data_IF_594352883340
#
_entry.id   IF_594352883340
#
_cell.length_a   1.000
_cell.length_b   1.000
_cell.length_c   1.000
_cell.angle_alpha   90.00
_cell.angle_beta   90.00
_cell.angle_gamma   90.00
#
_symmetry.space_group_name_H-M   'P 1'
#
loop_
_entity.id
_entity.type
_entity.pdbx_description
1 polymer ?
#
# COMPACT_ATOMS: atom_id res chain seq x y z
N UNK A 1 -3.92 -22.25 -6.94
CA UNK A 1 -3.67 -21.15 -8.14
C UNK A 1 -4.91 -20.75 -8.61
N UNK A 2 -5.74 -19.46 -8.62
CA UNK A 2 -6.47 -18.89 -8.52
C UNK A 2 -7.24 -19.60 -9.80
N UNK A 3 -8.02 -20.02 -10.56
CA UNK A 3 -8.77 -20.18 -11.33
C UNK A 3 -8.60 -19.46 -12.49
N UNK A 4 -8.88 -17.93 -12.35
CA UNK A 4 -8.92 -17.33 -13.24
C UNK A 4 -7.71 -16.87 -14.22
N UNK A 5 -6.80 -17.19 -13.36
CA UNK A 5 -5.19 -16.98 -14.07
C UNK A 5 -4.89 -18.12 -14.85
N UNK A 6 -5.94 -19.39 -14.75
CA UNK A 6 -5.98 -20.03 -15.99
C UNK A 6 -5.98 -20.05 -17.38
N UNK A 7 -6.91 -18.51 -17.51
CA UNK A 7 -7.52 -18.06 -18.84
C UNK A 7 -6.42 -17.58 -19.48
N UNK A 8 -5.98 -17.19 -20.17
CA UNK A 8 -4.98 -16.58 -21.00
C UNK A 8 -5.88 -15.05 -21.14
N UNK A 9 -7.27 -15.12 -21.96
CA UNK A 9 -7.94 -14.38 -21.83
C UNK A 9 -7.88 -12.69 -20.84
N UNK A 10 -7.51 -13.66 -19.74
CA UNK A 10 -7.98 -13.06 -17.75
C UNK A 10 -6.40 -12.43 -17.66
N UNK A 11 -5.61 -12.57 -18.15
CA UNK A 11 -3.99 -12.46 -18.04
C UNK A 11 -3.86 -11.30 -19.01
N UNK A 12 -4.30 -11.45 -20.13
CA UNK A 12 -4.18 -10.55 -21.33
C UNK A 12 -4.73 -9.50 -20.70
N UNK A 13 -6.22 -9.40 -20.07
CA UNK A 13 -6.91 -8.34 -19.80
C UNK A 13 -6.12 -7.59 -18.89
N UNK A 14 -5.66 -7.97 -17.43
CA UNK A 14 -5.35 -7.33 -16.60
C UNK A 14 -3.56 -7.02 -16.50
N UNK A 15 -2.99 -7.43 -17.84
CA UNK A 15 -1.95 -6.47 -18.54
C UNK A 15 -2.16 -5.19 -18.93
N UNK A 16 -3.59 -5.48 -19.95
CA UNK A 16 -3.98 -4.27 -20.95
C UNK A 16 -4.67 -3.30 -19.37
N UNK A 17 -5.62 -3.38 -18.86
CA UNK A 17 -5.33 -2.49 -17.77
C UNK A 17 -4.41 -2.27 -16.76
N UNK A 18 -3.46 -2.64 -16.37
CA UNK A 18 -2.13 -2.47 -16.18
C UNK A 18 -1.61 -1.14 -17.27
N UNK A 19 -1.10 -1.05 -18.57
CA UNK A 19 -0.71 -0.84 -19.57
C UNK A 19 -1.26 0.44 -19.50
N UNK A 20 -3.11 0.60 -19.58
CA UNK A 20 -3.80 1.90 -19.58
C UNK A 20 -3.43 2.32 -17.90
N UNK A 21 -3.17 2.18 -17.20
CA UNK A 21 -3.33 3.06 -16.08
C UNK A 21 -2.09 3.52 -15.73
N UNK A 22 -0.95 3.44 -16.41
CA UNK A 22 0.45 3.94 -16.77
C UNK A 22 0.38 5.32 -17.52
N UNK A 23 -0.58 4.80 -19.30
CA UNK A 23 -0.61 5.93 -19.27
C UNK A 23 -1.62 7.03 -19.28
N UNK A 24 -2.52 6.62 -18.65
CA UNK A 24 -3.87 7.69 -18.31
C UNK A 24 -2.96 8.66 -17.04
N UNK A 25 -1.56 7.95 -15.95
CA UNK A 25 -1.42 8.54 -15.19
C UNK A 25 0.15 9.57 -15.12
N UNK A 26 0.34 9.54 -17.09
CA UNK A 26 1.34 10.27 -17.48
C UNK A 26 1.23 11.66 -17.32
N UNK A 27 -0.37 12.16 -17.16
CA UNK A 27 -0.32 13.45 -17.06
C UNK A 27 -0.51 14.22 -15.55
N UNK A 28 0.13 13.37 -15.16
CA UNK A 28 0.53 13.65 -13.68
C UNK A 28 1.69 14.78 -13.56
N UNK A 29 2.43 14.05 -14.28
CA UNK A 29 3.90 14.62 -14.70
C UNK A 29 3.83 16.28 -15.04
N UNK A 30 5.05 17.37 -13.71
CA UNK A 30 5.09 18.52 -13.24
C UNK A 30 6.36 18.62 -13.47
N UNK A 31 6.93 19.71 -12.94
CA UNK A 31 8.22 20.18 -13.09
C UNK A 31 9.15 19.48 -11.33
N UNK A 32 8.28 20.03 -10.02
CA UNK A 32 8.94 19.83 -8.95
C UNK A 32 8.00 18.01 -8.37
N UNK A 33 7.42 17.28 -9.20
CA UNK A 33 6.83 15.87 -8.93
C UNK A 33 5.90 15.93 -9.79
N UNK A 34 4.67 14.66 -9.30
CA UNK A 34 3.56 14.42 -9.99
C UNK A 34 2.23 14.98 -8.80
N UNK A 35 1.04 15.88 -10.00
CA UNK A 35 0.11 16.53 -9.50
C UNK A 35 -0.76 15.50 -8.91
N UNK A 36 -1.95 15.96 -8.41
CA UNK A 36 -2.67 15.49 -8.23
C UNK A 36 -4.12 15.57 -9.72
N UNK A 37 -4.40 14.07 -9.89
CA UNK A 37 -5.50 14.53 -10.81
C UNK A 37 -6.70 14.76 -10.36
N UNK A 38 -7.38 15.37 -10.91
CA UNK A 38 -9.02 15.54 -10.52
C UNK A 38 -9.73 14.17 -10.90
N UNK A 39 -11.05 14.46 -11.12
CA UNK A 39 -11.89 13.56 -11.67
C UNK A 39 -12.36 13.40 -13.04
N UNK A 40 -11.50 13.78 -14.05
CA UNK A 40 -11.30 13.89 -15.78
C UNK A 40 -10.07 13.46 -15.83
N UNK A 41 -9.03 13.37 -14.36
CA UNK A 41 -7.81 13.10 -14.86
C UNK A 41 -6.98 14.20 -15.57
N UNK A 42 -7.37 15.14 -15.48
CA UNK A 42 -6.65 16.41 -15.17
C UNK A 42 -5.50 17.01 -14.03
N UNK A 43 -4.69 17.30 -14.51
CA UNK A 43 -3.81 17.75 -12.90
C UNK A 43 -4.70 19.35 -12.58
N UNK A 44 -4.53 18.76 -11.14
CA UNK A 44 -5.39 19.61 -10.18
C UNK A 44 -4.95 20.92 -9.83
N UNK A 45 -4.17 21.75 -10.13
CA UNK A 45 -2.76 22.88 -9.60
C UNK A 45 -3.90 23.51 -8.42
N UNK A 46 -5.35 23.28 -7.99
CA UNK A 46 -5.66 23.39 -6.35
C UNK A 46 -5.32 22.79 -5.31
N UNK A 47 -4.84 21.45 -5.69
CA UNK A 47 -4.31 20.70 -4.74
C UNK A 47 -2.55 21.08 -4.71
N UNK A 48 -2.18 21.20 -3.36
CA UNK A 48 -0.39 20.83 -4.00
C UNK A 48 0.30 19.85 -4.35
N UNK A 49 1.61 19.59 -4.60
CA UNK A 49 1.85 18.76 -4.91
C UNK A 49 2.75 18.01 -4.12
N UNK A 50 1.59 16.31 -3.41
CA UNK A 50 2.00 15.68 -2.43
C UNK A 50 3.13 14.69 -2.61
N UNK A 51 3.66 14.41 -1.60
CA UNK A 51 5.04 13.39 -1.67
C UNK A 51 4.60 11.72 -1.51
N UNK A 52 3.48 11.88 -0.40
CA UNK A 52 2.99 10.21 -1.12
C UNK A 52 2.75 10.10 -2.78
N UNK A 53 1.89 10.84 -3.40
CA UNK A 53 1.09 10.62 -4.55
C UNK A 53 2.83 10.10 -5.68
N UNK A 54 4.04 11.70 -5.41
CA UNK A 54 5.26 11.66 -6.05
C UNK A 54 5.70 10.25 -5.26
N UNK A 55 5.78 9.79 -4.58
CA UNK A 55 6.32 8.23 -4.35
C UNK A 55 5.66 7.28 -4.74
N UNK A 56 4.21 7.41 -4.75
CA UNK A 56 3.15 6.05 -5.33
C UNK A 56 3.76 6.04 -6.67
N UNK A 57 3.50 6.89 -7.41
CA UNK A 57 3.67 7.27 -8.97
C UNK A 57 5.70 6.55 -9.39
N UNK A 58 6.31 7.02 -8.55
CA UNK A 58 7.78 6.58 -8.84
C UNK A 58 7.90 5.23 -8.32
N UNK A 59 7.08 4.65 -7.22
CA UNK A 59 7.36 3.55 -7.60
C UNK A 59 6.75 2.12 -8.33
N UNK A 60 5.56 3.01 -9.12
CA UNK A 60 4.98 2.42 -10.35
C UNK A 60 5.75 2.24 -11.14
N UNK A 61 5.48 3.17 -11.75
CA UNK A 61 6.77 3.53 -12.77
C UNK A 61 8.15 3.26 -12.93
N UNK A 62 8.33 2.60 -11.74
CA UNK A 62 9.66 1.93 -11.94
C UNK A 62 9.23 0.33 -12.04
N UNK A 63 8.15 -0.16 -11.80
CA UNK A 63 7.87 -1.42 -11.95
C UNK A 63 7.47 -1.07 -13.61
N UNK A 64 6.96 -0.55 -13.66
CA UNK A 64 6.76 -0.47 -15.47
C UNK A 64 8.15 -0.53 -16.16
N UNK A 65 8.93 0.50 -15.28
CA UNK A 65 10.16 0.34 -16.33
C UNK A 65 10.93 -1.02 -16.19
N UNK A 66 11.01 -2.01 -15.30
CA UNK A 66 11.19 -3.15 -15.02
C UNK A 66 10.49 -4.37 -16.41
N UNK A 67 9.67 -4.10 -16.65
CA UNK A 67 8.38 -4.74 -17.27
C UNK A 67 8.24 -4.15 -18.65
N UNK A 68 9.68 -2.95 -19.25
CA UNK A 68 10.40 -2.34 -20.64
C UNK A 68 8.73 -1.76 -20.63
N UNK A 69 8.11 -1.29 -20.41
CA UNK A 69 6.84 -0.54 -20.84
C UNK A 69 7.39 1.28 -21.33
N UNK A 70 6.96 1.42 -22.09
CA UNK A 70 7.94 2.75 -22.96
C UNK A 70 7.58 3.91 -22.01
N UNK A 71 8.69 4.71 -21.89
CA UNK A 71 8.78 6.10 -21.36
C UNK A 71 8.55 5.97 -19.74
N UNK A 72 8.05 4.96 -19.32
CA UNK A 72 7.99 4.61 -17.76
C UNK A 72 9.20 5.00 -16.69
N UNK A 73 10.65 4.18 -17.39
CA UNK A 73 11.93 5.30 -16.95
C UNK A 73 11.86 6.13 -16.63
N UNK A 74 11.82 6.96 -17.93
CA UNK A 74 11.61 8.15 -17.50
C UNK A 74 10.78 9.12 -16.60
N UNK A 75 9.94 8.41 -16.40
CA UNK A 75 9.23 8.77 -15.42
C UNK A 75 9.33 8.23 -14.06
N UNK A 76 10.06 7.52 -13.62
CA UNK A 76 10.61 6.62 -12.16
C UNK A 76 11.64 7.97 -12.40
N UNK A 77 12.57 7.88 -13.07
CA UNK A 77 13.69 9.15 -13.01
C UNK A 77 13.19 10.54 -12.52
N UNK A 78 12.35 11.05 -13.55
CA UNK A 78 11.95 12.12 -12.42
C UNK A 78 11.15 11.98 -11.52
N UNK A 79 10.53 10.73 -10.68
CA UNK A 79 10.07 11.00 -9.60
C UNK A 79 10.98 10.83 -8.81
N UNK A 80 12.41 9.92 -8.48
CA UNK A 80 13.37 9.86 -8.34
C UNK A 80 14.30 11.76 -7.51
N UNK A 81 14.61 12.22 -8.62
CA UNK A 81 14.89 13.23 -8.80
C UNK A 81 14.28 14.26 -7.71
N UNK A 82 12.95 14.22 -8.07
CA UNK A 82 11.50 15.17 -7.39
C UNK A 82 12.06 14.94 -5.84
N UNK A 83 12.48 13.67 -5.62
CA UNK A 83 12.08 13.41 -3.87
C UNK A 83 13.62 14.30 -3.71
N UNK A 84 14.13 13.55 -4.29
CA UNK A 84 15.42 14.38 -3.74
C UNK A 84 16.00 15.76 -4.13
N UNK A 85 15.29 16.85 -5.03
CA UNK A 85 15.75 17.90 -5.64
C UNK A 85 14.37 18.59 -4.73
N UNK A 86 13.34 18.29 -5.00
CA UNK A 86 12.21 19.11 -4.62
C UNK A 86 11.23 18.59 -3.28
N UNK A 87 11.54 17.42 -2.51
CA UNK A 87 10.71 17.41 -1.21
C UNK A 87 11.88 16.91 -0.35
N UNK A 88 12.89 16.61 -0.37
CA UNK A 88 13.64 16.82 0.73
C UNK A 88 14.65 18.09 1.21
N UNK A 89 14.04 18.48 2.65
CA UNK A 89 14.57 19.62 3.05
C UNK A 89 15.92 19.49 3.59
N UNK A 90 16.73 20.50 2.54
CA UNK A 90 17.85 20.92 2.41
C UNK A 90 18.26 21.59 4.31
N UNK A 91 17.49 22.07 4.89
CA UNK A 91 18.14 22.68 5.72
C UNK A 91 18.00 21.14 7.62
N UNK A 92 16.54 20.72 7.35
CA UNK A 92 16.41 20.02 8.31
C UNK A 92 16.64 18.49 8.31
N UNK A 93 16.86 18.27 7.13
CA UNK A 93 16.32 16.63 6.49
C UNK A 93 15.28 15.83 6.66
N UNK A 94 15.09 14.59 6.23
CA UNK A 94 13.94 14.33 6.02
C UNK A 94 13.13 14.78 4.72
N UNK A 95 11.80 14.64 4.30
CA UNK A 95 11.09 14.91 3.24
C UNK A 95 9.81 15.90 3.67
N UNK A 96 9.53 17.18 3.05
CA UNK A 96 8.19 17.85 3.26
C UNK A 96 6.97 16.84 2.57
N UNK A 97 5.76 17.08 3.40
CA UNK A 97 4.79 16.26 3.32
C UNK A 97 4.30 16.95 1.82
N UNK A 98 4.15 17.85 1.33
CA UNK A 98 3.74 18.92 0.02
C UNK A 98 4.26 19.81 -0.18
N UNK A 99 4.59 20.21 -1.43
CA UNK A 99 5.26 21.43 -2.19
C UNK A 99 3.85 22.30 -2.71
N UNK A 100 4.29 22.87 -3.10
CA UNK A 100 3.71 24.19 -3.96
C UNK A 100 4.07 23.76 -5.65
N UNK A 101 3.29 24.31 -6.44
CA UNK A 101 3.37 24.00 -7.98
C UNK A 101 4.72 24.66 -8.71
N UNK A 102 4.98 26.01 -7.96
CA UNK A 102 5.61 27.22 -8.14
C UNK A 102 6.87 26.89 -7.33
N UNK A 103 7.98 27.05 -7.92
CA UNK A 103 9.47 27.26 -6.93
C UNK A 103 9.01 28.78 -6.25
N UNK A 104 10.08 28.88 -5.53
CA UNK A 104 10.95 30.28 -5.29
C UNK A 104 11.45 30.81 -6.52
N UNK A 105 11.55 32.57 -6.29
CA UNK A 105 12.60 33.37 -7.25
C UNK A 105 14.05 32.65 -7.25
N UNK A 106 14.57 31.55 -6.56
CA UNK A 106 16.19 31.08 -6.33
C UNK A 106 15.85 29.37 -7.48
N UNK A 107 14.37 28.98 -7.58
CA UNK A 107 14.33 27.42 -8.38
C UNK A 107 13.85 26.81 -7.70
N UNK A 108 14.24 27.03 -6.04
CA UNK A 108 13.52 26.51 -4.59
C UNK A 108 12.18 25.89 -4.48
N UNK A 109 12.22 24.52 -4.61
CA UNK A 109 10.78 24.08 -4.33
C UNK A 109 10.51 24.57 -2.48
N UNK A 110 8.90 25.09 -2.51
CA UNK A 110 8.52 25.44 -1.33
C UNK A 110 7.63 24.83 -0.50
N UNK A 111 7.86 24.10 0.80
CA UNK A 111 7.07 23.56 1.20
C UNK A 111 5.50 24.19 1.03
N UNK A 112 4.37 23.84 1.20
CA UNK A 112 3.02 24.27 1.64
C UNK A 112 3.14 24.26 3.24
N UNK A 113 2.26 25.32 4.36
CA UNK A 113 2.50 25.42 5.76
C UNK A 113 2.13 24.05 6.12
N UNK A 114 1.24 23.41 5.97
CA UNK A 114 1.04 22.49 6.35
C UNK A 114 2.04 20.81 6.47
N UNK A 115 2.54 20.95 4.70
CA UNK A 115 2.96 20.02 3.84
C UNK A 115 5.01 20.12 4.65
N UNK A 116 5.16 21.18 5.41
CA UNK A 116 6.32 21.46 6.24
C UNK A 116 6.64 19.81 7.34
N UNK A 117 5.72 19.40 7.26
CA UNK A 117 5.60 18.74 8.88
C UNK A 117 6.26 17.12 8.39
N UNK A 118 7.02 16.42 9.16
CA UNK A 118 7.84 15.16 9.10
C UNK A 118 6.54 14.04 9.30
N UNK A 119 6.13 13.47 8.15
CA UNK A 119 5.32 12.00 8.66
C UNK A 119 5.63 10.75 8.89
N UNK A 120 5.39 9.76 9.10
CA UNK A 120 6.02 8.48 8.99
C UNK A 120 5.32 7.96 7.67
N UNK A 121 4.19 8.47 7.51
CA UNK A 121 3.34 7.71 6.29
C UNK A 121 4.01 8.36 5.15
N UNK A 122 4.42 9.56 4.86
CA UNK A 122 5.48 10.18 3.52
C UNK A 122 6.36 9.42 3.28
N UNK A 123 7.14 9.07 4.91
CA UNK A 123 8.50 8.76 4.66
C UNK A 123 8.61 7.31 4.18
N UNK A 124 7.63 6.46 4.79
CA UNK A 124 7.29 4.79 4.42
C UNK A 124 7.12 5.31 2.14
N UNK A 125 6.13 5.81 2.23
CA UNK A 125 6.31 6.27 0.91
C UNK A 125 7.84 6.35 -0.05
N UNK A 126 8.52 7.43 0.55
CA UNK A 126 9.58 7.37 -0.11
C UNK A 126 10.59 6.34 -0.05
N UNK A 127 10.80 5.75 1.09
CA UNK A 127 11.42 3.94 1.38
C UNK A 127 10.86 3.38 0.61
N UNK A 128 9.58 2.83 0.22
CA UNK A 128 8.65 1.96 -1.23
C UNK A 128 9.72 2.66 -2.16
N UNK A 129 9.32 4.18 -2.65
CA UNK A 129 9.78 4.58 -3.97
C UNK A 129 10.96 4.79 -4.00
N UNK A 130 12.19 4.90 -3.16
CA UNK A 130 13.68 4.53 -3.22
C UNK A 130 14.23 3.10 -3.59
N UNK A 131 13.48 2.43 -2.60
CA UNK A 131 13.50 0.52 -3.43
C UNK A 131 13.00 -0.20 -4.20
N UNK A 132 11.98 0.56 -4.74
CA UNK A 132 11.44 -0.07 -6.33
C UNK A 132 12.31 0.58 -7.07
N UNK A 133 13.27 2.04 -6.85
CA UNK A 133 14.19 2.65 -8.17
C UNK A 133 14.93 1.89 -7.75
N UNK A 134 15.78 1.06 -6.69
CA UNK A 134 16.79 0.57 -6.85
C UNK A 134 16.76 -0.77 -7.66
N UNK A 135 15.71 -1.77 -7.38
CA UNK A 135 15.60 -3.02 -8.11
C UNK A 135 15.17 -2.51 -9.18
N UNK A 136 14.54 -1.64 -9.95
CA UNK A 136 14.70 -1.24 -11.51
C UNK A 136 16.21 -0.59 -11.71
N UNK A 137 17.04 -0.41 -11.24
CA UNK A 137 18.41 0.73 -11.66
C UNK A 137 18.16 1.97 -11.77
N UNK A 138 17.11 2.28 -10.95
CA UNK A 138 16.94 3.79 -11.55
C UNK A 138 18.03 4.98 -10.90
N UNK A 139 18.62 5.98 -11.98
CA UNK A 139 19.12 7.10 -11.32
C UNK A 139 19.25 7.66 -9.96
N UNK A 140 20.11 7.97 -9.51
CA UNK A 140 20.29 8.45 -7.86
C UNK A 140 18.99 7.33 -6.80
N UNK A 141 18.65 6.54 -7.10
CA UNK A 141 17.38 5.48 -6.16
C UNK A 141 18.31 5.63 -5.32
N UNK A 142 19.50 4.72 -5.14
CA UNK A 142 20.84 4.62 -3.82
C UNK A 142 21.25 5.97 -2.97
N UNK A 143 20.97 7.34 -3.85
CA UNK A 143 21.04 8.22 -2.83
C UNK A 143 19.53 8.59 -2.11
N UNK A 144 18.56 8.43 -2.60
CA UNK A 144 17.69 8.58 -2.18
C UNK A 144 17.10 7.47 -0.79
N UNK A 145 17.63 5.98 -0.86
CA UNK A 145 17.85 5.04 -0.29
C UNK A 145 18.39 4.77 1.33
N UNK A 146 19.55 5.81 0.91
CA UNK A 146 20.46 5.89 1.89
C UNK A 146 20.21 7.40 2.70
N UNK A 147 19.87 8.10 1.97
CA UNK A 147 18.72 9.49 2.91
C UNK A 147 17.87 9.09 3.40
N UNK A 148 16.70 8.47 3.16
CA UNK A 148 15.58 8.22 3.99
C UNK A 148 16.03 7.06 4.68
N UNK A 149 16.95 5.92 4.54
CA UNK A 149 16.90 5.35 5.61
C UNK A 149 18.09 5.58 7.36
N UNK A 150 18.38 6.77 6.59
CA UNK A 150 18.97 7.40 7.60
C UNK A 150 18.07 8.40 8.73
N UNK A 151 17.34 8.33 7.91
CA UNK A 151 16.06 9.66 8.50
C UNK A 151 15.03 8.68 9.12
N UNK A 152 14.44 7.41 8.95
CA UNK A 152 13.79 6.79 9.79
C UNK A 152 14.84 6.27 10.89
N UNK A 153 15.65 5.76 10.55
CA UNK A 153 16.90 5.20 12.02
C UNK A 153 16.80 6.34 13.12
N UNK A 154 16.99 7.49 12.71
CA UNK A 154 17.12 8.28 14.01
C UNK A 154 16.00 9.02 14.35
N UNK A 155 15.15 9.14 13.43
CA UNK A 155 13.96 10.00 13.71
C UNK A 155 12.29 9.10 14.16
N UNK A 156 11.77 8.05 13.30
CA UNK A 156 10.58 7.48 13.29
C UNK A 156 10.84 5.88 13.80
N UNK A 157 11.78 5.35 13.70
CA UNK A 157 11.99 3.94 14.62
C UNK A 157 11.85 4.14 16.08
N UNK A 158 11.26 3.75 16.57
CA UNK A 158 10.93 3.78 17.94
C UNK A 158 11.69 2.35 18.25
N UNK A 159 12.94 2.12 18.81
CA UNK A 159 13.32 1.13 19.22
C UNK A 159 12.74 0.44 20.05
N UNK A 160 12.37 0.84 21.39
CA UNK A 160 11.64 0.29 22.31
C UNK A 160 10.03 -0.14 22.49
N UNK A 161 9.70 0.29 21.21
CA UNK A 161 8.12 0.24 20.75
C UNK A 161 8.05 -0.82 19.68
N UNK A 162 9.56 -0.86 18.81
CA UNK A 162 9.50 -1.71 17.70
C UNK A 162 8.12 -1.18 16.83
N UNK A 163 8.11 -0.05 16.56
CA UNK A 163 7.25 0.82 15.84
C UNK A 163 7.37 2.13 15.12
N UNK A 164 6.84 2.82 14.16
CA UNK A 164 7.22 4.16 13.97
C UNK A 164 6.52 5.10 14.99
N UNK A 165 7.03 6.23 15.06
CA UNK A 165 6.90 7.20 16.10
C UNK A 165 5.84 7.75 14.35
N UNK A 166 4.49 8.81 14.43
CA UNK A 166 3.42 9.25 13.58
C UNK A 166 4.37 10.31 12.47
N UNK A 167 4.62 11.37 13.67
CA UNK A 167 4.74 12.83 13.03
C UNK A 167 5.95 13.93 13.73
N UNK A 168 6.49 14.42 12.87
CA UNK A 168 7.32 15.74 13.95
C UNK A 168 7.17 17.26 13.21
N UNK A 169 7.44 18.37 13.95
CA UNK A 169 7.91 19.67 13.39
C UNK A 169 8.63 19.35 12.19
N UNK A 170 8.94 20.30 11.37
CA UNK A 170 9.99 20.74 10.30
C UNK A 170 11.38 20.34 10.43
N UNK A 171 11.78 20.23 11.95
CA UNK A 171 12.82 20.37 12.85
C UNK A 171 13.28 19.34 13.11
N UNK A 172 12.22 18.14 13.42
CA UNK A 172 12.35 17.34 14.40
C UNK A 172 12.19 17.16 15.72
N UNK A 173 12.20 18.69 16.59
CA UNK A 173 11.97 18.94 17.41
C UNK A 173 10.67 18.49 18.36
N UNK A 174 9.75 18.87 17.75
CA UNK A 174 8.30 18.26 18.01
C UNK A 174 7.88 17.29 17.63
N UNK A 175 7.70 16.21 18.51
CA UNK A 175 7.31 14.49 18.09
C UNK A 175 5.23 14.72 18.55
N UNK A 176 4.72 14.31 17.25
CA UNK A 176 3.20 14.32 17.73
C UNK A 176 2.64 13.23 19.05
N UNK A 177 1.60 13.49 19.57
CA UNK A 177 1.50 12.43 20.98
C UNK A 177 0.79 11.11 20.68
N UNK A 178 0.07 11.57 19.06
CA UNK A 178 -0.37 10.30 18.74
C UNK A 178 -0.02 9.46 17.84
N UNK A 179 -0.27 8.35 17.84
CA UNK A 179 0.21 6.88 16.81
C UNK A 179 -0.87 6.12 16.52
N UNK A 180 -0.54 6.23 14.85
CA UNK A 180 -1.11 5.35 13.93
C UNK A 180 -1.25 4.18 13.43
N UNK A 181 -1.86 3.12 13.10
CA UNK A 181 -1.58 2.25 12.54
C UNK A 181 -1.13 2.41 11.18
N UNK A 182 -1.96 3.12 10.54
CA UNK A 182 -2.28 3.17 9.34
C UNK A 182 -0.35 3.44 8.79
N UNK A 183 0.12 4.56 9.35
CA UNK A 183 1.70 4.94 8.78
C UNK A 183 2.45 3.62 8.70
N UNK A 184 2.17 3.16 10.26
CA UNK A 184 3.05 1.54 10.22
C UNK A 184 2.94 0.56 9.52
N UNK A 185 1.65 0.49 9.06
CA UNK A 185 1.41 -0.54 7.63
C UNK A 185 1.67 -0.16 6.23
N UNK A 186 1.86 1.32 5.83
CA UNK A 186 2.87 1.32 4.90
C UNK A 186 4.65 1.16 5.51
N UNK A 187 4.79 1.66 6.43
CA UNK A 187 6.25 0.99 6.84
C UNK A 187 6.55 -0.26 6.63
N UNK A 188 5.51 -1.27 7.41
CA UNK A 188 5.80 -2.85 6.75
C UNK A 188 5.97 -3.01 5.00
N UNK A 189 4.83 -2.63 4.38
CA UNK A 189 5.44 -2.60 2.83
C UNK A 189 6.82 -2.35 2.65
N UNK A 190 6.85 -1.06 2.95
CA UNK A 190 8.29 -0.06 2.64
C UNK A 190 9.65 -1.23 2.93
N UNK A 191 9.37 -2.01 3.98
CA UNK A 191 10.13 -2.50 4.68
C UNK A 191 10.52 -3.83 4.33
N UNK A 192 9.70 -4.41 3.51
CA UNK A 192 9.74 -5.58 2.66
C UNK A 192 10.35 -5.34 1.48
N UNK A 193 9.85 -3.85 0.92
CA UNK A 193 10.45 -3.37 -0.36
C UNK A 193 12.17 -3.08 0.06
N UNK A 194 12.12 -2.96 0.93
CA UNK A 194 13.50 -2.44 1.49
C UNK A 194 14.57 -3.61 1.79
N UNK A 195 14.17 -4.88 2.16
CA UNK A 195 14.65 -6.04 1.93
C UNK A 195 15.22 -6.41 1.38
N UNK A 196 13.98 -6.57 -0.22
CA UNK A 196 13.76 -6.99 -1.09
C UNK A 196 14.98 -6.07 -1.79
N UNK A 197 15.29 -5.02 -2.10
CA UNK A 197 16.29 -3.78 -2.88
C UNK A 197 17.75 -3.99 -2.14
N UNK A 198 17.87 -4.97 -0.93
CA UNK A 198 18.92 -5.03 -0.57
C UNK A 198 19.40 -6.63 -0.73
N UNK A 199 18.51 -7.49 -0.71
CA UNK A 199 19.03 -8.44 -1.50
C UNK A 199 19.33 -8.92 -3.61
N UNK A 200 18.70 -7.40 -4.13
CA UNK A 200 18.31 -7.26 -5.28
C UNK A 200 20.12 -6.34 -5.79
N UNK A 201 20.69 -5.94 -4.80
CA UNK A 201 22.37 -5.73 -4.78
C UNK A 201 22.97 -7.03 -4.64
N UNK A 202 23.00 -7.97 -4.18
CA UNK A 202 23.36 -8.77 -3.99
C UNK A 202 24.02 -8.84 -1.96
N UNK A 203 23.60 -8.16 -1.28
CA UNK A 203 23.08 -8.46 -0.17
C UNK A 203 22.77 -9.80 0.83
N UNK A 204 23.11 -10.00 1.46
CA UNK A 204 23.03 -11.48 2.07
C UNK A 204 21.88 -11.00 2.94
N UNK A 205 20.67 -12.47 2.85
CA UNK A 205 19.31 -11.95 3.78
C UNK A 205 19.82 -11.72 5.50
N UNK A 206 21.08 -12.22 5.36
CA UNK A 206 21.65 -12.33 6.99
C UNK A 206 22.16 -10.95 7.30
N UNK A 207 22.44 -10.41 6.42
CA UNK A 207 23.78 -9.16 6.90
C UNK A 207 22.82 -7.84 7.00
N UNK A 208 22.72 -7.16 8.50
CA UNK A 208 22.55 -6.21 8.85
C UNK A 208 21.56 -5.04 7.97
N UNK A 209 22.43 -4.97 7.05
CA UNK A 209 21.36 -3.87 6.21
C UNK A 209 20.45 -4.43 5.71
N UNK A 210 20.09 -5.63 5.41
CA UNK A 210 18.97 -6.26 4.68
C UNK A 210 18.17 -6.76 6.22
N UNK A 211 18.21 -7.51 6.70
CA UNK A 211 18.00 -8.52 7.98
C UNK A 211 17.11 -7.30 8.91
N UNK A 212 17.73 -6.06 8.88
CA UNK A 212 17.11 -5.13 10.02
C UNK A 212 15.60 -4.73 9.37
N UNK A 213 15.57 -5.00 7.81
CA UNK A 213 14.12 -4.49 7.54
C UNK A 213 13.31 -5.24 7.44
N UNK A 214 13.88 -6.68 7.35
CA UNK A 214 12.15 -7.61 7.52
C UNK A 214 12.08 -7.80 9.45
N UNK A 215 12.88 -7.58 10.09
CA UNK A 215 12.67 -7.56 11.84
C UNK A 215 11.96 -6.71 12.01
N UNK A 216 12.16 -5.33 11.32
CA UNK A 216 11.60 -3.83 11.61
C UNK A 216 9.95 -4.21 11.20
N UNK A 217 9.35 -4.89 9.85
CA UNK A 217 7.87 -5.85 8.99
C UNK A 217 7.75 -6.42 10.39
N UNK A 218 7.94 -7.82 10.71
CA UNK A 218 8.00 -8.51 12.05
C UNK A 218 7.47 -8.18 13.47
N UNK A 219 8.52 -7.13 13.48
CA UNK A 219 8.05 -6.47 14.84
C UNK A 219 6.63 -5.71 14.75
N UNK A 220 6.20 -4.77 14.26
CA UNK A 220 4.88 -4.11 13.43
C UNK A 220 3.96 -5.00 13.26
N UNK A 221 4.05 -6.22 12.32
CA UNK A 221 3.42 -7.04 11.92
C UNK A 221 2.68 -8.03 13.67
N UNK A 222 3.67 -7.84 14.21
CA UNK A 222 3.42 -9.08 15.77
C UNK A 222 2.46 -8.34 16.05
N UNK A 223 3.03 -6.82 16.76
CA UNK A 223 1.84 -5.69 17.35
C UNK A 223 0.54 -6.12 16.56
N UNK A 224 0.54 -5.44 15.21
CA UNK A 224 -1.25 -5.42 14.55
C UNK A 224 -1.98 -6.90 14.69
N UNK A 225 -1.10 -7.81 14.83
CA UNK A 225 -1.72 -9.10 14.70
C UNK A 225 -2.30 -9.80 15.82
N UNK A 226 -0.98 -9.75 16.62
CA UNK A 226 -1.78 -9.58 18.14
C UNK A 226 -3.23 -8.64 18.72
N UNK A 227 -2.79 -7.79 18.49
CA UNK A 227 -4.30 -6.89 18.37
C UNK A 227 -5.36 -7.21 18.12
N UNK A 228 -4.86 -7.51 16.63
CA UNK A 228 -6.33 -7.76 15.46
C UNK A 228 -6.96 -8.91 16.25
N UNK A 229 -6.46 -10.28 16.71
CA UNK A 229 -6.29 -11.20 17.08
C UNK A 229 -7.86 -11.14 18.19
N UNK A 230 -7.30 -10.24 19.43
CA UNK A 230 -7.71 -9.87 20.55
C UNK A 230 -9.02 -8.80 20.27
N UNK A 231 -9.37 -8.09 19.35
CA UNK A 231 -10.47 -7.69 18.76
C UNK A 231 -10.96 -8.40 17.68
N UNK A 232 -11.63 -9.48 17.65
CA UNK A 232 -12.25 -10.01 16.63
C UNK A 232 -11.72 -10.03 15.01
N UNK A 233 -10.53 -9.34 14.77
CA UNK A 233 -10.21 -9.34 13.82
C UNK A 233 -10.74 -7.47 13.37
N UNK A 234 -11.31 -6.77 13.94
CA UNK A 234 -11.67 -5.69 14.23
C UNK A 234 -10.23 -4.61 14.89
N UNK A 235 -9.42 -4.11 13.77
CA UNK A 235 -8.29 -3.72 14.28
C UNK A 235 -8.91 -2.18 14.92
N UNK A 236 -8.32 -1.52 16.06
CA UNK A 236 -7.81 -0.61 16.26
C UNK A 236 -7.00 0.36 15.73
N UNK A 237 -7.22 1.74 15.41
CA UNK A 237 -6.16 2.23 14.18
C UNK A 237 -5.06 3.17 15.22
N UNK A 238 -5.99 3.50 16.52
CA UNK A 238 -5.66 5.19 16.97
C UNK A 238 -5.07 4.83 18.31
N UNK A 239 -4.31 5.63 18.52
CA UNK A 239 -3.19 5.46 19.97
C UNK A 239 -2.49 6.87 20.42
N UNK A 240 -2.60 6.64 21.31
CA UNK A 240 -1.90 7.91 22.24
C UNK A 240 0.00 7.71 22.02
N UNK A 241 1.09 8.11 22.62
CA UNK A 241 2.23 8.26 22.80
C UNK A 241 2.99 7.08 23.32
N UNK A 242 1.89 6.28 24.54
CA UNK A 242 2.24 5.25 24.87
C UNK A 242 1.48 3.82 23.92
N UNK A 243 1.15 3.31 23.08
CA UNK A 243 0.00 2.74 22.33
C UNK A 243 -0.96 2.55 22.95
N UNK A 244 -1.43 3.50 24.10
CA UNK A 244 -3.01 2.85 24.73
C UNK A 244 -4.38 3.81 23.54
N UNK A 245 -4.93 2.22 23.62
CA UNK A 245 -6.08 2.09 22.47
C UNK A 245 -6.71 3.97 22.55
N UNK A 246 -7.20 4.30 21.41
CA UNK A 246 -8.11 6.01 21.72
C UNK A 246 -9.33 5.55 21.10
N UNK A 247 -10.12 4.66 21.67
CA UNK A 247 -11.33 4.03 20.91
C UNK A 247 -12.36 5.16 20.35
N UNK A 248 -12.33 6.48 20.75
CA UNK A 248 -13.30 7.68 20.26
C UNK A 248 -12.59 8.57 19.29
N UNK A 249 -11.44 7.90 18.82
CA UNK A 249 -10.98 8.86 17.62
C UNK A 249 -11.67 9.55 17.18
N UNK A 250 -11.54 10.73 16.63
CA UNK A 250 -12.41 10.99 15.19
C UNK A 250 -13.73 10.51 15.37
N UNK A 251 -14.64 10.22 16.04
CA UNK A 251 -16.06 10.16 16.61
C UNK A 251 -16.76 11.24 15.67
N UNK A 252 -16.64 12.31 16.00
CA UNK A 252 -16.95 13.53 15.58
C UNK A 252 -16.54 14.09 14.19
N UNK A 253 -15.82 13.28 13.84
CA UNK A 253 -15.07 13.25 12.22
C UNK A 253 -14.79 11.79 11.53
N UNK A 254 -15.37 11.23 11.23
CA UNK A 254 -15.81 10.03 10.68
C UNK A 254 -15.41 9.50 9.60
N UNK A 255 -15.76 10.54 8.99
CA UNK A 255 -14.80 10.59 7.38
C UNK A 255 -13.50 10.99 7.26
N UNK A 256 -12.71 11.66 8.26
CA UNK A 256 -11.24 11.91 8.04
C UNK A 256 -10.94 11.07 7.10
N UNK A 257 -10.32 11.61 6.27
CA UNK A 257 -9.32 11.00 4.80
C UNK A 257 -8.14 9.99 5.49
N UNK A 258 -7.48 10.22 6.23
CA UNK A 258 -6.09 9.49 6.79
C UNK A 258 -6.35 8.87 8.32
N UNK A 259 -7.20 9.44 8.85
CA UNK A 259 -7.68 8.81 10.14
C UNK A 259 -9.37 8.73 10.72
N UNK A 260 -9.76 7.63 9.98
CA UNK A 260 -11.40 7.82 9.65
C UNK A 260 -11.75 7.01 10.98
N UNK A 261 -12.70 7.36 11.90
CA UNK A 261 -13.13 6.55 12.82
C UNK A 261 -13.50 5.35 12.60
N UNK A 262 -13.40 4.41 13.90
CA UNK A 262 -13.56 3.10 13.69
C UNK A 262 -12.73 2.03 13.09
N UNK A 263 -13.04 0.91 12.56
CA UNK A 263 -12.19 -0.39 12.14
C UNK A 263 -12.06 0.17 10.62
N UNK A 264 -11.33 -0.14 9.55
CA UNK A 264 -11.20 0.35 8.47
C UNK A 264 -11.14 -1.13 7.45
N UNK A 265 -12.07 -1.20 7.11
CA UNK A 265 -11.90 -2.77 6.50
C UNK A 265 -11.42 -2.61 5.34
N UNK A 266 -10.85 -1.75 4.24
CA UNK A 266 -9.41 -2.35 3.58
C UNK A 266 -8.02 -2.20 4.10
N UNK A 267 -7.67 -1.71 5.46
CA UNK A 267 -6.84 -2.23 5.96
C UNK A 267 -6.17 -3.26 6.49
N UNK A 268 -7.58 -3.77 7.05
CA UNK A 268 -7.59 -5.41 7.71
C UNK A 268 -7.15 -6.29 6.43
N UNK A 269 -7.65 -5.82 5.27
CA UNK A 269 -7.46 -6.78 3.87
C UNK A 269 -5.84 -6.27 3.73
N UNK A 270 -5.36 -5.13 3.56
CA UNK A 270 -4.10 -5.18 3.77
C UNK A 270 -2.36 -5.20 4.30
N UNK A 271 -3.57 -5.28 5.81
CA UNK A 271 -2.52 -6.15 6.56
C UNK A 271 -2.59 -7.87 6.58
N UNK A 272 -3.25 -8.22 6.03
CA UNK A 272 -3.74 -9.09 5.68
C UNK A 272 -2.38 -10.20 4.79
N UNK A 273 -2.90 -9.32 3.56
CA UNK A 273 -1.68 -9.12 2.48
C UNK A 273 -0.12 -9.50 3.00
N UNK A 274 -0.35 -8.19 3.47
CA UNK A 274 1.29 -8.05 4.02
C UNK A 274 1.59 -8.99 4.89
N UNK A 275 0.91 -9.57 5.66
CA UNK A 275 1.51 -10.76 6.99
C UNK A 275 1.31 -11.69 5.70
N UNK A 276 0.94 -12.36 5.19
CA UNK A 276 1.17 -13.16 3.92
C UNK A 276 2.41 -13.28 3.49
N UNK A 277 2.86 -12.04 2.55
CA UNK A 277 3.90 -11.50 2.13
C UNK A 277 5.77 -11.76 2.90
N UNK A 278 5.20 -11.43 4.59
CA UNK A 278 6.17 -11.33 5.73
C UNK A 278 6.56 -12.58 5.64
N UNK A 279 5.35 -13.53 5.85
CA UNK A 279 5.33 -15.30 6.12
C UNK A 279 6.34 -15.92 5.15
N UNK A 280 6.02 -15.63 3.68
CA UNK A 280 7.05 -16.16 2.89
C UNK A 280 8.18 -16.21 2.82
N UNK A 281 8.29 -14.31 2.97
CA UNK A 281 10.15 -13.92 3.43
C UNK A 281 10.55 -14.63 4.28
N UNK A 282 9.87 -14.51 5.54
CA UNK A 282 10.62 -15.76 6.60
C UNK A 282 10.58 -16.63 6.77
N UNK A 283 9.84 -17.31 6.08
CA UNK A 283 9.93 -19.10 5.68
C UNK A 283 11.22 -19.11 4.44
N UNK A 284 11.25 -18.49 3.49
CA UNK A 284 12.34 -18.25 2.06
C UNK A 284 13.61 -18.12 3.00
N UNK A 285 13.88 -17.47 3.75
CA UNK A 285 15.63 -16.67 4.22
C UNK A 285 15.23 -17.14 5.91
N UNK A 286 14.79 -18.65 6.47
CA UNK A 286 15.11 -18.77 7.71
C UNK A 286 14.46 -17.66 8.74
N UNK A 287 13.82 -16.91 8.75
CA UNK A 287 13.77 -16.07 9.90
C UNK A 287 12.47 -16.61 10.63
N UNK A 288 13.06 -16.99 11.87
CA UNK A 288 11.77 -17.62 12.93
C UNK A 288 10.92 -16.42 13.31
N UNK A 289 10.04 -16.07 12.71
CA UNK A 289 8.86 -15.26 13.01
C UNK A 289 7.90 -15.71 12.29
N UNK A 290 6.63 -15.27 12.76
CA UNK A 290 5.26 -15.34 11.74
C UNK A 290 4.28 -16.42 11.50
N UNK A 291 5.02 -17.89 12.88
CA UNK A 291 4.14 -18.91 12.97
C UNK A 291 2.67 -18.54 12.98
N UNK A 292 1.65 -17.76 13.25
CA UNK A 292 0.22 -17.24 13.33
C UNK A 292 -0.37 -16.54 12.19
N UNK A 293 0.95 -15.86 11.16
CA UNK A 293 0.42 -14.77 10.36
C UNK A 293 -0.39 -15.43 9.29
N UNK A 294 -0.49 -16.38 8.91
CA UNK A 294 -1.39 -17.54 7.87
C UNK A 294 -2.94 -17.44 8.58
N UNK A 295 -2.57 -17.64 9.70
CA UNK A 295 -4.36 -17.79 10.73
C UNK A 295 -4.52 -16.64 10.60
N UNK A 296 -3.87 -15.78 11.07
CA UNK A 296 -4.48 -14.23 11.67
C UNK A 296 -4.75 -13.21 10.17
N UNK A 297 -3.88 -13.93 9.24
CA UNK A 297 -4.76 -13.43 7.64
C UNK A 297 -5.53 -13.30 7.33
N UNK A 298 -6.24 -14.74 7.41
CA UNK A 298 -6.94 -15.75 7.10
C UNK A 298 -8.40 -15.13 8.03
N UNK A 299 -8.16 -14.69 9.12
CA UNK A 299 -9.51 -13.83 10.28
C UNK A 299 -9.33 -12.57 9.92
N UNK A 300 -8.50 -11.69 9.31
CA UNK A 300 -8.80 -10.80 8.83
C UNK A 300 -9.53 -10.21 7.60
N UNK A 301 -9.08 -11.42 6.55
CA UNK A 301 -9.69 -11.56 5.37
C UNK A 301 -11.15 -12.07 5.52
N UNK A 302 -11.75 -13.04 6.53
CA UNK A 302 -12.99 -13.18 6.73
C UNK A 302 -13.74 -12.83 7.76
N UNK A 303 -12.85 -11.86 8.61
CA UNK A 303 -13.66 -11.05 8.83
C UNK A 303 -14.44 -9.82 8.03
N UNK A 304 -13.47 -9.22 7.36
CA UNK A 304 -13.82 -8.21 6.30
C UNK A 304 -14.81 -8.50 5.56
N UNK A 305 -14.52 -9.79 5.07
CA UNK A 305 -16.32 -10.79 3.77
C UNK A 305 -17.41 -10.29 4.76
N UNK A 306 -17.34 -10.28 6.05
CA UNK A 306 -18.68 -9.90 6.67
C UNK A 306 -19.40 -8.22 6.31
N UNK A 307 -17.96 -7.51 5.46
CA UNK A 307 -18.68 -6.49 5.43
C UNK A 307 -18.79 -6.44 3.71
N UNK A 308 -18.87 -7.24 2.95
CA UNK A 308 -19.09 -7.55 1.57
C UNK A 308 -20.95 -7.05 1.40
N UNK A 309 -21.49 -6.13 1.24
CA UNK A 309 -23.10 -6.07 1.48
C UNK A 309 -23.34 -5.83 2.36
N UNK A 310 -22.50 -5.58 3.60
CA UNK A 310 -22.91 -5.37 5.29
C UNK A 310 -23.87 -4.40 5.17
N UNK A 311 -24.12 -3.03 4.25
CA UNK A 311 -25.45 -2.22 4.41
C UNK A 311 -26.68 -2.41 3.39
N UNK A 312 -26.97 -3.93 2.55
CA UNK A 312 -27.52 -4.76 1.65
C UNK A 312 -27.17 -4.04 0.23
N UNK A 313 -26.44 -3.19 0.24
CA UNK A 313 -25.54 -3.18 -1.19
C UNK A 313 -24.11 -3.28 -1.88
N UNK A 314 -23.88 -3.54 -2.90
CA UNK A 314 -23.17 -4.65 -3.73
C UNK A 314 -21.26 -3.55 -2.80
N UNK A 315 -20.40 -4.29 -2.81
CA UNK A 315 -19.65 -4.09 -2.32
C UNK A 315 -19.04 -3.60 -0.97
N UNK A 316 -17.59 -3.37 -0.59
CA UNK A 316 -17.18 -3.35 0.91
C UNK A 316 -17.67 -1.69 1.52
N UNK A 317 -18.39 -1.86 2.39
CA UNK A 317 -18.08 -0.21 3.63
C UNK A 317 -16.99 0.13 4.17
N UNK A 318 -16.89 1.34 3.90
CA UNK A 318 -15.71 1.70 4.32
C UNK A 318 -15.08 1.32 5.44
N UNK A 319 -15.87 1.83 6.51
CA UNK A 319 -15.44 1.75 7.61
C UNK A 319 -16.50 1.27 8.58
N UNK A 320 -16.30 0.39 9.73
CA UNK A 320 -17.39 -0.58 11.09
C UNK A 320 -17.13 0.20 12.34
N UNK A 321 -18.12 0.32 13.66
CA UNK A 321 -17.39 0.57 14.30
C UNK A 321 -16.97 -1.11 15.22
N UNK A 322 -16.67 -1.31 16.29
CA UNK A 322 -15.91 -2.07 16.65
C UNK A 322 -16.58 -3.36 16.91
N UNK A 323 -17.99 -3.38 16.96
CA UNK A 323 -19.30 -4.57 16.56
C UNK A 323 -19.14 -4.48 15.57
N UNK A 324 -18.68 -3.92 14.50
CA UNK A 324 -19.29 -4.69 13.13
C UNK A 324 -20.65 -3.65 12.24
N UNK A 325 -20.85 -3.08 12.55
CA UNK A 325 -22.20 -1.71 12.71
C UNK A 325 -21.27 -0.70 11.28
N UNK A 326 -22.03 -0.64 10.04
CA UNK A 326 -21.25 -0.23 8.93
C UNK A 326 -21.43 1.75 9.73
N UNK A 327 -20.16 2.39 9.76
CA UNK A 327 -19.95 3.61 10.07
C UNK A 327 -20.29 4.45 8.73
N UNK A 328 -19.12 4.46 7.59
CA UNK A 328 -19.30 5.22 6.81
C UNK A 328 -19.01 4.10 5.85
N UNK A 329 -20.22 4.23 4.73
CA UNK A 329 -20.61 3.27 3.90
C UNK A 329 -20.28 4.02 2.61
N UNK A 330 -19.40 4.56 1.97
CA UNK A 330 -19.07 5.05 0.85
C UNK A 330 -18.23 3.47 0.72
N UNK A 331 -17.83 3.80 -1.07
CA UNK A 331 -17.13 2.48 -1.33
C UNK A 331 -15.90 3.35 -2.11
N UNK A 332 -14.70 2.98 -1.88
CA UNK A 332 -13.31 3.24 -1.96
C UNK A 332 -12.22 2.15 -2.94
N UNK A 333 -12.31 2.44 -4.22
CA UNK A 333 -11.74 1.46 -4.95
C UNK A 333 -10.36 0.43 -4.16
N UNK A 334 -9.75 1.42 -3.41
CA UNK A 334 -8.26 0.77 -2.77
C UNK A 334 -8.86 0.11 -2.09
N UNK A 335 -9.99 0.27 -1.47
CA UNK A 335 -10.58 -1.48 -0.25
C UNK A 335 -10.69 -2.55 -1.30
N UNK A 336 -11.31 -2.18 -2.66
CA UNK A 336 -11.82 -3.35 -3.38
C UNK A 336 -10.25 -3.93 -3.73
N UNK A 337 -9.09 -3.63 -3.86
CA UNK A 337 -7.80 -3.78 -4.68
C UNK A 337 -7.27 -4.27 -3.57
N UNK A 338 -7.35 -4.01 -2.49
CA UNK A 338 -6.35 -4.72 -1.35
C UNK A 338 -7.32 -6.42 -0.97
N UNK A 339 -8.71 -6.27 -1.30
CA UNK A 339 -9.46 -7.37 -1.33
C UNK A 339 -8.91 -8.18 -2.48
N UNK A 340 -8.59 -7.83 -3.70
CA UNK A 340 -7.75 -8.82 -4.54
C UNK A 340 -6.66 -8.84 -4.18
N UNK A 341 -5.85 -8.54 -3.47
CA UNK A 341 -4.38 -8.37 -3.58
C UNK A 341 -4.23 -9.70 -2.15
N UNK A 342 -5.30 -9.35 -1.34
CA UNK A 342 -5.36 -10.42 0.16
C UNK A 342 -6.02 -11.62 -0.64
N UNK A 343 -7.04 -11.97 -1.34
CA UNK A 343 -7.48 -13.18 -2.18
C UNK A 343 -6.11 -13.93 -2.39
N UNK A 344 -4.92 -12.87 -3.50
CA UNK A 344 -4.03 -13.77 -4.24
C UNK A 344 -2.89 -13.94 -2.93
N UNK A 345 -2.66 -13.44 -2.34
CA UNK A 345 -1.18 -13.49 -1.52
C UNK A 345 -2.19 -14.83 -0.61
N UNK A 346 -3.00 -14.96 0.39
CA UNK A 346 -4.20 -16.10 0.71
C UNK A 346 -3.60 -17.47 0.06
N UNK A 347 -4.30 -17.36 -1.30
CA UNK A 347 -4.02 -18.33 -2.26
C UNK A 347 -2.30 -18.39 -2.27
N UNK A 348 -1.74 -17.78 -2.68
CA UNK A 348 -0.12 -18.10 -2.81
C UNK A 348 0.19 -18.82 -0.96
N UNK A 349 -0.04 -18.70 -0.24
CA UNK A 349 0.27 -19.27 1.08
C UNK A 349 -0.15 -20.42 1.29
N UNK A 350 -1.59 -20.76 0.91
CA UNK A 350 -1.89 -21.91 0.92
C UNK A 350 -1.46 -22.90 -0.16
N UNK A 351 -0.95 -22.04 -1.57
CA UNK A 351 -0.19 -23.36 -2.46
C UNK A 351 1.27 -23.63 -1.85
N UNK A 352 1.47 -23.13 -1.07
CA UNK A 352 2.84 -22.91 -0.85
C UNK A 352 3.38 -23.91 0.32
N UNK A 353 2.49 -25.02 0.81
CA UNK A 353 1.97 -25.84 1.72
C UNK A 353 1.88 -25.47 3.29
N UNK A 354 2.59 -24.44 3.31
CA UNK A 354 2.26 -23.34 4.83
C UNK A 354 0.94 -24.21 4.93
N UNK A 355 0.51 -24.72 6.00
CA UNK A 355 -0.85 -25.41 6.77
C UNK A 355 -1.84 -24.17 7.38
N UNK A 356 -2.34 -23.51 6.77
CA UNK A 356 -3.22 -22.53 6.85
C UNK A 356 -3.88 -23.79 7.44
N UNK A 357 -3.96 -24.05 9.23
CA UNK A 357 -4.29 -24.88 9.78
C UNK A 357 -5.74 -25.38 9.70
N UNK A 358 -5.98 -26.51 9.66
CA UNK A 358 -7.42 -27.30 9.40
C UNK A 358 -8.63 -26.10 9.66
N UNK A 359 -9.17 -24.85 8.76
CA UNK A 359 -9.55 -24.06 8.89
C UNK A 359 -11.31 -24.98 8.63
N UNK A 360 -11.67 -25.89 8.04
CA UNK A 360 -12.41 -26.77 8.35
C UNK A 360 -13.42 -26.09 6.31
N UNK A 361 -12.19 -25.26 5.76
CA UNK A 361 -13.59 -24.49 4.71
C UNK A 361 -13.20 -24.91 3.49
N UNK A 362 -12.24 -26.02 2.83
CA UNK A 362 -12.07 -26.39 1.85
C UNK A 362 -12.83 -27.49 1.33
N UNK A 363 -13.86 -28.14 2.11
CA UNK A 363 -14.81 -28.85 1.42
C UNK A 363 -15.96 -28.23 0.67
N UNK A 364 -16.76 -27.22 1.57
CA UNK A 364 -17.84 -26.25 1.10
C UNK A 364 -17.66 -26.35 -0.42
N UNK A 365 -16.38 -25.37 -0.49
CA UNK A 365 -15.69 -24.65 -1.83
C UNK A 365 -15.35 -25.62 -3.11
N UNK A 366 -14.73 -27.02 -3.12
CA UNK A 366 -14.42 -27.52 -3.49
C UNK A 366 -15.37 -28.30 -4.16
N UNK A 367 -16.55 -28.29 -3.76
CA UNK A 367 -17.78 -29.34 -4.19
C UNK A 367 -18.47 -28.15 -4.70
N UNK A 368 -18.22 -26.79 -5.41
CA UNK A 368 -18.90 -25.99 -6.20
C UNK A 368 -17.85 -26.38 -7.23
N UNK A 369 -16.93 -26.98 -7.57
CA UNK A 369 -16.20 -26.97 -8.31
C UNK A 369 -15.44 -25.01 -9.13
N UNK A 370 -15.45 -24.24 -8.29
CA UNK A 370 -14.87 -23.16 -8.54
C UNK A 370 -14.13 -22.66 -7.63
N UNK A 371 -12.66 -24.07 -7.66
CA UNK A 371 -11.11 -24.05 -7.69
C UNK A 371 -10.95 -23.43 -5.78
N UNK A 372 -11.37 -22.85 -5.02
CA UNK A 372 -11.47 -22.53 -3.40
C UNK A 372 -12.29 -21.55 -3.07
N UNK A 373 -11.80 -21.04 -2.10
CA UNK A 373 -12.76 -19.85 -1.42
C UNK A 373 -12.01 -18.60 -2.20
N UNK A 374 -10.70 -18.83 -1.76
CA UNK A 374 -9.58 -17.45 -2.34
C UNK A 374 -10.18 -16.76 -4.39
N UNK A 375 -10.28 -18.20 -5.11
CA UNK A 375 -10.24 -18.15 -6.90
C UNK A 375 -11.98 -17.69 -6.86
N UNK A 376 -13.06 -17.87 -5.59
CA UNK A 376 -14.37 -17.34 -5.75
C UNK A 376 -14.30 -16.09 -5.27
N UNK A 377 -13.60 -15.58 -4.58
CA UNK A 377 -13.77 -14.07 -3.62
C UNK A 377 -12.53 -13.00 -4.79
N UNK A 378 -11.72 -13.55 -5.46
CA UNK A 378 -10.78 -13.08 -6.52
C UNK A 378 -11.95 -12.69 -7.61
N UNK A 379 -12.49 -13.92 -8.35
CA UNK A 379 -13.49 -12.96 -9.35
C UNK A 379 -15.01 -12.31 -8.72
N UNK A 380 -15.57 -12.61 -7.58
CA UNK A 380 -16.36 -11.50 -7.25
C UNK A 380 -15.81 -10.11 -7.33
N UNK A 381 -14.28 -9.84 -7.00
CA UNK A 381 -14.01 -8.58 -6.83
C UNK A 381 -13.62 -7.87 -8.08
N UNK A 382 -13.07 -8.82 -8.72
CA UNK A 382 -12.72 -8.71 -10.61
C UNK A 382 -14.08 -8.10 -11.03
N UNK A 383 -15.37 -9.34 -10.59
CA UNK A 383 -16.29 -8.57 -11.36
C UNK A 383 -17.04 -7.27 -11.11
N UNK A 384 -17.17 -6.81 -9.90
CA UNK A 384 -17.08 -5.61 -9.14
C UNK A 384 -16.43 -4.75 -9.41
N UNK A 385 -15.02 -4.66 -9.92
CA UNK A 385 -14.17 -3.40 -10.40
C UNK A 385 -14.85 -3.51 -11.59
N UNK A 386 -14.73 -3.86 -12.60
CA UNK A 386 -15.47 -4.25 -13.54
C UNK A 386 -16.63 -3.46 -14.34
N UNK A 387 -17.73 -3.87 -13.34
CA UNK A 387 -19.18 -3.22 -13.38
C UNK A 387 -19.12 -1.86 -12.81
N UNK A 388 -18.36 -1.37 -11.77
CA UNK A 388 -18.96 0.04 -10.96
C UNK A 388 -17.74 0.44 -10.87
N UNK A 389 -16.09 0.23 -10.89
CA UNK A 389 -15.19 1.08 -10.56
C UNK A 389 -14.21 1.22 -11.62
N UNK A 390 -13.86 0.54 -12.95
CA UNK A 390 -13.44 0.94 -14.01
C UNK A 390 -14.96 1.53 -14.71
N UNK A 391 -14.26 3.29 -14.87
CA UNK A 391 -15.02 3.93 -16.01
C UNK A 391 -14.48 3.83 -17.84
N UNK A 392 -13.42 3.50 -17.60
CA UNK A 392 -12.48 3.36 -19.28
C UNK A 392 -11.98 2.43 -18.79
N UNK A 393 -10.41 1.76 -19.54
CA UNK A 393 -9.41 1.55 -19.49
C UNK A 393 -8.09 2.32 -18.62
N UNK A 394 -7.37 1.82 -17.67
CA UNK A 394 -6.48 2.99 -16.97
C UNK A 394 -7.62 4.03 -16.50
N UNK A 395 -8.56 4.26 -15.84
CA UNK A 395 -9.59 4.94 -15.62
C UNK A 395 -10.74 4.39 -14.57
N UNK A 396 -10.30 4.64 -13.13
CA UNK A 396 -10.71 4.05 -11.96
C UNK A 396 -11.64 5.58 -11.15
N UNK A 397 -12.70 5.33 -11.06
CA UNK A 397 -13.42 6.10 -9.78
C UNK A 397 -12.78 5.15 -8.22
N UNK A 398 -12.00 6.24 -7.93
CA UNK A 398 -11.92 6.50 -6.46
C UNK A 398 -12.75 5.95 -5.35
N UNK A 399 -14.39 6.86 -6.03
CA UNK A 399 -14.85 6.78 -4.41
C UNK A 399 -16.35 6.34 -5.22
N UNK A 400 -17.09 5.86 -5.15
CA UNK A 400 -18.87 5.22 -4.78
C UNK A 400 -19.72 5.73 -3.78
N UNK A 401 -20.50 5.85 -4.05
CA UNK A 401 -21.61 6.49 -3.07
C UNK A 401 -21.65 5.18 -2.71
N UNK A 402 -23.07 4.80 -1.58
CA UNK A 402 -23.66 3.70 -1.14
C UNK A 402 -24.88 2.88 -2.30
N UNK A 403 -25.10 3.93 -3.07
CA UNK A 403 -25.68 2.96 -4.65
C UNK A 403 -24.65 2.62 -5.49
N UNK A 404 -23.64 2.71 -5.18
CA UNK A 404 -22.48 2.37 -5.92
C UNK A 404 -22.46 3.30 -7.55
N UNK A 405 -22.89 4.91 -7.43
CA UNK A 405 -22.64 6.03 -8.40
C UNK A 405 -21.25 6.28 -7.97
N UNK A 406 -20.69 6.93 -9.24
CA UNK A 406 -19.79 7.56 -8.98
C UNK A 406 -19.84 8.98 -8.08
N UNK A 407 -18.94 9.13 -6.95
CA UNK A 407 -19.10 9.93 -5.74
C UNK A 407 -17.67 10.90 -5.75
N UNK A 408 -17.81 12.18 -4.79
CA UNK A 408 -16.70 12.89 -4.79
C UNK A 408 -16.68 13.34 -3.33
N UNK A 409 -16.19 12.79 -2.28
CA UNK A 409 -16.29 13.01 -0.88
C UNK A 409 -14.83 13.06 0.00
N UNK A 410 -14.79 12.23 0.62
CA UNK A 410 -13.35 11.74 0.97
C UNK A 410 -12.47 11.38 0.10
N UNK A 411 -12.34 11.28 -0.67
CA UNK A 411 -11.23 10.47 -2.27
C UNK A 411 -12.18 11.45 -3.60
N UNK A 412 -11.79 12.82 -3.39
CA UNK A 412 -12.00 13.38 -4.41
C UNK A 412 -10.80 13.22 -5.75
N UNK A 413 -11.23 12.94 -6.89
CA UNK A 413 -10.47 12.63 -8.12
C UNK A 413 -9.80 11.32 -8.34
N UNK A 414 -8.94 11.73 -9.06
CA UNK A 414 -8.05 10.16 -9.19
C UNK A 414 -7.05 10.41 -9.22
N UNK A 415 -6.11 10.37 -7.73
CA UNK A 415 -5.11 11.44 -7.64
C UNK A 415 -3.82 10.17 -7.99
N UNK A 416 -3.97 8.88 -8.19
CA UNK A 416 -2.62 8.24 -8.61
C UNK A 416 -3.54 6.88 -9.00
N UNK A 417 -2.51 5.59 -9.53
CA UNK A 417 -2.95 4.41 -9.97
C UNK A 417 -2.15 3.49 -9.14
N UNK A 418 -1.81 3.59 -7.86
CA UNK A 418 -1.01 2.59 -7.36
C UNK A 418 -1.48 1.52 -6.47
N UNK A 419 -2.98 1.83 -5.85
CA UNK A 419 -3.65 0.40 -5.57
C UNK A 419 -3.92 -0.69 -6.71
N UNK A 420 -4.97 0.20 -7.89
CA UNK A 420 -5.53 -0.42 -9.09
C UNK A 420 -4.15 -0.98 -9.49
N UNK A 421 -3.25 -0.21 -10.23
CA UNK A 421 -2.14 -1.42 -10.93
C UNK A 421 -1.48 -2.28 -10.02
N UNK A 422 -1.30 -2.18 -8.37
CA UNK A 422 -1.12 -3.38 -7.37
C UNK A 422 -1.84 -4.53 -7.76
N UNK A 423 -3.51 -4.41 -7.81
CA UNK A 423 -4.16 -5.22 -7.79
C UNK A 423 -4.45 -6.05 -9.05
N UNK A 424 -4.08 -5.55 -10.13
CA UNK A 424 -3.92 -5.89 -11.69
C UNK A 424 -2.77 -6.70 -11.70
N UNK A 425 -0.90 -6.28 -11.04
CA UNK A 425 -0.43 -7.17 -10.98
C UNK A 425 0.15 -8.49 -10.22
N UNK A 426 -0.28 -8.09 -8.87
CA UNK A 426 -0.04 -9.33 -7.84
C UNK A 426 -0.68 -10.55 -8.46
N UNK A 427 -1.66 -10.40 -9.01
CA UNK A 427 -1.84 -11.97 -9.58
C UNK A 427 -1.45 -12.53 -10.53
N UNK A 428 -0.82 -12.01 -10.94
CA UNK A 428 0.12 -12.64 -12.70
C UNK A 428 1.52 -12.60 -12.31
N UNK A 429 1.97 -12.62 -10.74
CA UNK A 429 3.76 -12.14 -10.21
C UNK A 429 3.72 -13.79 -9.26
N UNK A 430 4.97 -13.99 -9.35
CA UNK A 430 5.30 -15.31 -8.59
C UNK A 430 4.75 -14.65 -6.58
N UNK A 431 4.44 -15.33 -5.91
CA UNK A 431 4.24 -15.06 -4.52
C UNK A 431 5.35 -15.49 -3.69
N UNK A 432 5.87 -14.78 -3.35
CA UNK A 432 6.69 -14.41 -1.73
C UNK A 432 7.73 -13.75 -1.73
N UNK A 433 8.33 -12.67 -2.64
CA UNK A 433 9.63 -11.87 -3.02
C UNK A 433 7.82 -10.39 -3.58
N UNK A 434 8.21 -8.79 -2.93
CA UNK A 434 7.51 -7.92 -2.92
C UNK A 434 7.37 -7.61 -4.44
N UNK A 435 6.86 -6.90 -4.98
CA UNK A 435 5.86 -6.80 -6.01
C UNK A 435 7.22 -6.51 -7.31
N UNK A 436 7.93 -4.86 -6.37
CA UNK A 436 9.17 -4.81 -7.79
C UNK A 436 10.11 -5.88 -8.18
N UNK A 437 10.21 -7.06 -6.62
CA UNK A 437 11.23 -7.46 -6.84
C UNK A 437 11.01 -9.19 -7.21
N UNK A 438 9.22 -9.17 -7.52
CA UNK A 438 8.59 -10.31 -8.30
C UNK A 438 8.80 -9.82 -9.80
N UNK A 439 8.66 -8.90 -10.43
CA UNK A 439 8.63 -8.50 -11.35
C UNK A 439 9.76 -8.31 -12.46
N UNK A 440 10.79 -7.99 -11.44
CA UNK A 440 12.42 -7.86 -11.76
C UNK A 440 12.69 -10.08 -11.95
N UNK A 441 12.62 -10.76 -11.29
CA UNK A 441 12.85 -12.05 -11.27
C UNK A 441 11.93 -12.30 -12.79
N UNK A 442 10.62 -12.29 -12.65
CA UNK A 442 9.48 -12.63 -14.20
C UNK A 442 10.36 -12.00 -15.63
N UNK A 443 10.74 -11.16 -15.38
CA UNK A 443 11.28 -10.60 -16.99
C UNK A 443 12.94 -10.69 -17.05
N UNK A 444 13.41 -11.53 -16.05
CA UNK A 444 15.00 -12.09 -15.82
C UNK A 444 14.66 -13.63 -16.63
N UNK A 445 13.59 -14.35 -16.99
CA UNK A 445 13.29 -15.63 -17.24
C UNK A 445 12.33 -15.72 -18.64
N UNK A 446 12.34 -14.80 -19.44
CA UNK A 446 11.82 -14.78 -20.83
C UNK A 446 12.84 -14.04 -21.40
#
# INVERSE_FOLDING_TARGET
MLNALQRPQHREWLLEQAEALLEFARKARQPLGFAYLDKNGEPDFGQPIQAWISCRMTHIYSIGALMGMEGCREMAEHGIRSLLDSFQDPQHGGFFEAINHQPDAAGHAVPTPEGERKTAYAHAFVLLAASSGLIAGIERADELFNAISGVIDRHFWEEGAGKMRESFSRDFGECEAYRGVNANMHSVEACLAAFDAQLSLGVAANDERAARWLARANSILGFVLDLAGRHDYRIPEHFDAHWQVLWDYNENDKTHQFRPYGATVGHALEWARLACHALAMNQKYGVDAGEHYARDAYGLFRQSLGNWHGDGAAGFVYTTDFQGVPIVRERMHWVLCESIGAAVALDGVNAADAPVGDLGLAEAYVATGLGGEFSYWYEQFIAYADRYLIEAPGRWHHQLDTENLPAEGIWAGKPDIYHAFQALMLPLLPFGPFITRAVKISSAVD
#
